data_IF_327316401657
#
_entry.id   IF_327316401657
#
_cell.length_a   1.000
_cell.length_b   1.000
_cell.length_c   1.000
_cell.angle_alpha   90.00
_cell.angle_beta   90.00
_cell.angle_gamma   90.00
#
_symmetry.space_group_name_H-M   'P 1'
#
loop_
_entity.id
_entity.type
_entity.pdbx_description
1 polymer ?
#
# COMPACT_ATOMS: atom_id res chain seq x y z
N UNK A 1 3.46 3.81 -9.82
CA UNK A 1 4.06 4.70 -8.68
C UNK A 1 4.49 6.24 -9.35
N UNK A 2 4.39 7.23 -8.81
CA UNK A 2 5.01 8.75 -8.79
C UNK A 2 6.07 9.08 -8.62
N UNK A 3 7.75 8.90 -9.20
CA UNK A 3 8.84 10.05 -8.87
C UNK A 3 9.03 11.04 -9.45
N UNK A 4 9.34 12.02 -8.16
CA UNK A 4 10.17 13.14 -8.58
C UNK A 4 11.55 13.32 -8.79
N UNK A 5 12.19 13.87 -9.41
CA UNK A 5 13.48 14.08 -9.69
C UNK A 5 14.07 15.39 -9.89
N UNK A 6 15.01 15.76 -8.64
CA UNK A 6 14.85 16.99 -8.32
C UNK A 6 16.63 17.56 -8.14
N UNK A 7 17.02 18.25 -9.41
CA UNK A 7 18.06 18.62 -9.67
C UNK A 7 18.99 20.37 -9.21
N UNK A 8 19.79 20.58 -8.86
CA UNK A 8 19.94 22.15 -8.56
C UNK A 8 21.61 22.42 -9.90
N UNK A 9 22.15 21.73 -10.36
CA UNK A 9 22.86 21.60 -11.65
C UNK A 9 22.85 21.22 -12.69
N UNK A 10 23.69 21.62 -13.64
CA UNK A 10 23.47 20.83 -15.32
C UNK A 10 24.02 19.56 -15.00
N UNK A 11 25.33 19.11 -14.33
CA UNK A 11 25.53 17.88 -14.30
C UNK A 11 24.47 17.15 -13.57
N UNK A 12 24.02 17.90 -12.23
CA UNK A 12 22.95 16.87 -11.71
C UNK A 12 21.94 16.44 -12.51
N UNK A 13 21.07 17.40 -13.30
CA UNK A 13 20.23 17.22 -14.52
C UNK A 13 20.38 16.54 -15.69
N UNK A 14 21.92 16.09 -16.12
CA UNK A 14 22.19 15.22 -16.83
C UNK A 14 22.06 13.48 -16.03
N UNK A 15 22.16 13.88 -14.67
CA UNK A 15 22.02 12.19 -14.22
C UNK A 15 20.45 11.91 -14.12
N UNK A 16 20.14 13.06 -13.95
CA UNK A 16 18.31 13.03 -13.51
C UNK A 16 17.56 12.56 -14.73
N UNK A 17 17.49 12.78 -15.71
CA UNK A 17 17.33 12.48 -16.94
C UNK A 17 17.77 10.90 -17.31
N UNK A 18 19.43 10.37 -16.89
CA UNK A 18 19.17 9.11 -17.41
C UNK A 18 18.57 8.56 -16.66
N UNK A 19 18.42 8.89 -15.35
CA UNK A 19 17.69 8.00 -14.51
C UNK A 19 15.85 8.01 -14.76
N UNK A 20 15.79 8.84 -15.57
CA UNK A 20 13.86 9.32 -16.10
C UNK A 20 13.87 8.17 -17.08
N UNK A 21 15.08 7.87 -17.70
CA UNK A 21 14.87 7.19 -19.19
C UNK A 21 14.77 5.71 -18.50
N UNK A 22 15.24 5.31 -17.61
CA UNK A 22 15.15 3.73 -17.19
C UNK A 22 13.91 3.56 -16.62
N UNK A 23 12.81 4.72 -16.04
CA UNK A 23 11.63 4.31 -15.57
C UNK A 23 10.70 5.19 -15.81
N UNK A 24 10.69 6.25 -16.86
CA UNK A 24 9.49 6.49 -17.93
C UNK A 24 8.61 5.55 -18.36
N UNK A 25 8.80 4.51 -18.48
CA UNK A 25 7.54 3.29 -19.82
C UNK A 25 6.71 2.72 -18.26
N UNK A 26 7.19 2.63 -17.26
CA UNK A 26 6.32 1.54 -16.13
C UNK A 26 5.59 2.96 -15.28
N UNK A 27 6.40 4.52 -15.26
CA UNK A 27 6.32 4.86 -14.11
C UNK A 27 6.04 5.84 -14.53
N UNK A 28 5.13 7.29 -13.78
CA UNK A 28 5.00 8.53 -14.03
C UNK A 28 6.09 9.39 -13.23
N UNK A 29 7.00 9.98 -14.05
CA UNK A 29 8.02 10.72 -13.75
C UNK A 29 8.84 11.79 -14.04
N UNK A 30 8.56 12.64 -13.12
CA UNK A 30 8.79 14.39 -13.29
C UNK A 30 10.44 14.87 -12.66
N UNK A 31 11.29 15.66 -13.63
CA UNK A 31 11.71 16.16 -13.43
C UNK A 31 11.73 17.80 -13.08
N UNK A 32 12.64 18.01 -11.88
CA UNK A 32 12.70 19.86 -11.18
C UNK A 32 13.93 19.97 -11.14
N UNK A 33 13.91 20.88 -12.23
CA UNK A 33 15.15 21.88 -12.51
C UNK A 33 15.63 23.17 -12.29
N UNK A 34 16.07 23.95 -11.89
CA UNK A 34 16.36 25.25 -11.65
C UNK A 34 16.28 26.08 -12.43
N UNK A 35 15.50 27.28 -12.69
CA UNK A 35 15.27 28.20 -13.57
C UNK A 35 16.50 28.62 -14.65
N UNK A 36 17.82 28.83 -14.16
CA UNK A 36 19.12 29.79 -14.67
C UNK A 36 19.39 29.01 -15.68
N UNK A 37 18.90 27.98 -16.38
CA UNK A 37 19.32 26.69 -17.45
C UNK A 37 18.61 26.79 -18.29
N UNK A 38 18.93 26.38 -19.35
CA UNK A 38 18.02 25.78 -20.56
C UNK A 38 17.77 24.24 -19.84
N UNK A 39 16.20 24.15 -19.51
CA UNK A 39 16.10 22.90 -19.36
C UNK A 39 15.38 22.42 -20.99
N UNK A 40 15.65 20.88 -20.64
CA UNK A 40 15.42 19.99 -21.87
C UNK A 40 13.59 19.92 -21.67
N UNK A 41 13.28 19.74 -22.61
CA UNK A 41 11.81 19.83 -23.36
C UNK A 41 10.87 19.20 -22.02
N UNK A 42 11.45 18.53 -21.39
CA UNK A 42 10.88 17.53 -20.49
C UNK A 42 10.82 17.71 -19.11
N UNK A 43 11.32 18.52 -18.82
CA UNK A 43 12.08 19.23 -17.03
C UNK A 43 11.03 20.48 -17.02
N UNK A 44 10.54 20.22 -15.33
CA UNK A 44 9.95 21.17 -14.62
C UNK A 44 10.85 22.06 -14.12
N UNK A 45 10.44 23.78 -14.96
CA UNK A 45 11.76 24.76 -14.71
C UNK A 45 11.06 25.35 -13.06
N UNK A 46 12.38 25.70 -12.18
CA UNK A 46 11.90 25.79 -10.62
C UNK A 46 12.78 27.35 -10.46
N UNK A 47 12.04 28.41 -9.89
CA UNK A 47 12.91 29.47 -9.73
C UNK A 47 13.71 29.21 -8.30
N UNK A 48 12.79 28.77 -7.63
CA UNK A 48 13.20 28.39 -6.60
C UNK A 48 12.52 26.98 -5.31
N UNK A 49 13.27 25.98 -4.92
CA UNK A 49 12.73 24.75 -4.72
C UNK A 49 12.10 24.73 -3.60
N UNK A 50 12.58 25.62 -2.64
CA UNK A 50 11.95 25.31 -1.25
C UNK A 50 10.55 25.50 -1.04
N UNK A 51 9.88 26.37 -1.75
CA UNK A 51 8.30 26.47 -1.58
C UNK A 51 7.54 25.21 -2.60
N UNK A 52 8.06 24.42 -3.32
CA UNK A 52 7.56 23.60 -4.29
C UNK A 52 7.56 22.05 -3.09
N UNK A 53 8.46 22.05 -2.08
CA UNK A 53 8.89 20.59 -1.26
C UNK A 53 8.02 20.11 -0.69
N UNK A 54 6.78 20.57 -0.02
CA UNK A 54 5.08 20.71 0.46
C UNK A 54 4.59 19.56 -0.18
N UNK A 55 4.37 20.29 -1.40
CA UNK A 55 3.81 19.44 -3.20
C UNK A 55 4.71 18.10 -3.43
N UNK A 56 5.98 18.31 -3.67
CA UNK A 56 6.41 16.83 -3.89
C UNK A 56 6.71 16.36 -2.62
N UNK A 57 6.70 16.47 -1.46
CA UNK A 57 6.21 15.47 -0.71
C UNK A 57 4.81 14.88 -0.69
N UNK A 58 4.03 15.66 -1.04
CA UNK A 58 2.48 14.75 -0.97
C UNK A 58 2.06 14.31 -1.89
N UNK A 59 2.67 14.40 -3.25
CA UNK A 59 2.26 14.02 -4.81
C UNK A 59 3.25 12.95 -5.08
N UNK A 60 4.14 12.63 -4.24
CA UNK A 60 5.04 11.49 -5.01
C UNK A 60 5.50 10.75 -3.63
N UNK A 61 5.45 9.25 -4.57
CA UNK A 61 5.91 7.90 -4.10
C UNK A 61 7.25 7.84 -3.17
N UNK A 62 8.28 8.34 -4.45
CA UNK A 62 9.55 8.22 -4.31
C UNK A 62 9.99 9.81 -4.88
N UNK A 63 11.31 10.18 -4.11
CA UNK A 63 11.81 12.13 -4.59
C UNK A 63 13.19 11.25 -4.34
N UNK A 64 14.00 11.41 -6.20
CA UNK A 64 15.27 11.49 -5.87
C UNK A 64 15.91 12.99 -5.96
N UNK A 65 16.72 13.38 -5.05
CA UNK A 65 17.49 14.87 -4.62
C UNK A 65 18.87 14.53 -5.59
N UNK A 66 19.04 15.04 -6.61
CA UNK A 66 20.59 15.09 -6.89
C UNK A 66 20.97 16.62 -6.71
N UNK A 67 21.57 16.80 -5.41
CA UNK A 67 22.71 18.00 -4.81
C UNK A 67 23.18 17.44 -3.21
N UNK A 68 23.77 18.16 -2.15
CA UNK A 68 24.39 18.28 -1.36
C UNK A 68 23.21 17.85 -0.15
N UNK A 69 23.52 16.52 0.43
CA UNK A 69 22.80 15.82 1.71
C UNK A 69 21.77 16.76 3.03
N UNK A 70 22.91 17.59 3.26
CA UNK A 70 22.80 18.60 3.96
C UNK A 70 21.73 19.78 3.72
N UNK A 71 21.36 20.11 2.50
CA UNK A 71 20.67 20.74 1.89
C UNK A 71 19.28 20.02 1.71
N UNK A 72 19.03 19.09 1.81
CA UNK A 72 18.14 17.91 1.12
C UNK A 72 17.36 18.10 2.66
N UNK A 73 17.95 17.55 3.55
CA UNK A 73 17.57 17.41 5.60
C UNK A 73 16.67 18.60 5.80
N UNK A 74 17.73 19.74 5.39
CA UNK A 74 16.91 21.02 6.01
C UNK A 74 15.50 20.89 5.55
N UNK A 75 15.65 20.92 3.96
CA UNK A 75 14.25 21.22 3.27
C UNK A 75 13.07 20.03 3.98
N UNK A 76 13.83 18.92 4.16
CA UNK A 76 12.37 18.21 4.20
C UNK A 76 11.98 17.89 5.82
N UNK A 77 12.86 18.15 6.29
CA UNK A 77 12.70 18.07 8.19
C UNK A 77 11.60 18.85 8.66
N UNK A 78 10.66 19.87 7.95
CA UNK A 78 9.48 20.24 8.60
C UNK A 78 7.98 19.19 8.33
N UNK A 79 8.62 18.05 7.20
CA UNK A 79 7.57 17.28 6.79
C UNK A 79 7.47 15.96 6.97
N UNK A 80 8.73 15.40 7.72
CA UNK A 80 9.12 14.01 7.79
C UNK A 80 8.07 13.73 9.51
N UNK A 81 7.53 13.02 8.79
CA UNK A 81 6.05 12.28 9.89
C UNK A 81 6.44 11.09 10.77
N UNK A 82 6.54 10.20 9.61
CA UNK A 82 6.44 8.63 10.32
C UNK A 82 6.46 7.82 9.00
N UNK A 83 7.82 6.97 9.11
CA UNK A 83 8.19 6.19 7.64
C UNK A 83 7.29 5.08 7.66
N UNK A 84 5.63 5.22 7.67
CA UNK A 84 4.90 4.54 6.77
C UNK A 84 4.27 5.16 6.32
N UNK A 85 4.17 6.56 6.09
CA UNK A 85 3.45 7.60 5.39
C UNK A 85 4.53 8.59 4.59
N UNK A 86 6.09 8.52 5.15
CA UNK A 86 6.86 9.62 4.46
C UNK A 86 7.51 9.33 3.11
N UNK A 87 7.79 9.15 1.98
CA UNK A 87 8.03 9.00 1.04
C UNK A 87 9.11 8.46 0.80
N UNK A 88 9.96 7.80 -0.22
CA UNK A 88 11.03 7.07 -0.17
C UNK A 88 11.80 7.85 -0.79
N UNK A 89 13.07 8.63 -0.06
CA UNK A 89 13.66 9.75 -0.12
C UNK A 89 15.06 9.03 -0.63
N UNK A 90 16.02 9.84 -1.63
CA UNK A 90 17.24 9.37 -2.59
C UNK A 90 17.99 10.73 -2.16
N UNK A 91 19.04 10.35 -2.05
CA UNK A 91 19.88 11.66 -2.20
C UNK A 91 21.40 11.24 -3.23
N UNK A 92 21.83 11.59 -4.21
CA UNK A 92 22.93 11.48 -5.37
C UNK A 92 23.23 13.19 -5.08
N UNK A 93 25.34 12.65 -4.94
CA UNK A 93 25.80 13.92 -5.14
C UNK A 93 25.82 14.32 -7.00
N UNK A 94 26.32 15.36 -6.86
CA UNK A 94 26.05 15.82 -8.53
C UNK A 94 27.06 15.08 -9.76
N UNK A 95 28.29 14.53 -8.87
CA UNK A 95 28.88 13.60 -9.78
C UNK A 95 28.02 12.31 -10.38
N UNK A 96 27.78 11.89 -9.20
CA UNK A 96 26.63 10.37 -9.63
C UNK A 96 27.91 9.53 -8.54
N UNK A 97 28.39 9.99 -8.00
CA UNK A 97 29.50 8.55 -7.40
C UNK A 97 28.93 7.94 -6.10
N UNK A 98 27.73 8.25 -5.59
CA UNK A 98 26.88 7.82 -4.72
C UNK A 98 25.61 7.98 -4.55
N UNK A 99 24.56 7.21 -3.93
CA UNK A 99 23.50 7.49 -3.81
C UNK A 99 22.82 7.06 -2.80
N UNK A 100 22.16 7.73 -1.75
CA UNK A 100 21.93 7.27 -0.12
C UNK A 100 20.21 7.25 -0.23
N UNK A 101 19.52 5.56 0.26
CA UNK A 101 19.00 5.79 1.00
C UNK A 101 18.87 6.79 2.38
N UNK A 102 17.74 7.57 2.11
CA UNK A 102 18.13 8.83 3.18
C UNK A 102 17.04 8.76 4.19
N UNK A 103 15.74 8.42 3.11
CA UNK A 103 14.42 8.27 4.76
C UNK A 103 13.53 7.03 3.66
N UNK A 104 12.84 6.27 4.55
CA UNK A 104 11.83 5.49 4.48
C UNK A 104 12.57 4.27 4.01
N UNK A 105 13.50 3.65 4.13
CA UNK A 105 14.58 2.69 3.84
C UNK A 105 13.52 0.93 3.23
N UNK A 106 13.18 0.99 3.91
CA UNK A 106 12.21 -0.32 4.24
C UNK A 106 11.03 -0.28 3.38
N UNK A 107 10.21 -0.28 4.24
CA UNK A 107 8.58 0.44 4.02
C UNK A 107 8.37 1.15 2.51
N UNK A 108 8.74 2.41 2.58
CA UNK A 108 8.82 2.92 1.38
C UNK A 108 9.95 2.66 0.11
N UNK A 109 10.61 1.70 0.41
CA UNK A 109 11.35 0.90 -0.45
C UNK A 109 12.40 1.85 -1.19
N UNK A 110 13.04 2.50 0.02
CA UNK A 110 14.35 3.39 -0.48
C UNK A 110 15.34 2.47 -0.25
N UNK A 111 15.66 1.55 -0.17
CA UNK A 111 17.08 0.68 -0.06
C UNK A 111 17.12 0.19 -1.13
N UNK A 112 16.23 -0.49 -1.76
CA UNK A 112 16.16 -1.15 -2.64
C UNK A 112 15.90 -0.20 -3.91
N UNK A 113 15.29 0.94 -4.13
CA UNK A 113 15.07 1.89 -5.08
C UNK A 113 17.19 2.22 -5.48
N UNK A 114 17.52 3.03 -3.97
CA UNK A 114 19.08 2.90 -4.34
C UNK A 114 19.44 2.08 -4.75
N UNK A 115 19.55 0.97 -4.76
CA UNK A 115 20.39 -0.41 -5.36
C UNK A 115 20.09 -0.42 -6.95
N UNK A 116 18.48 -0.23 -7.50
CA UNK A 116 18.06 0.49 -8.74
C UNK A 116 18.96 1.61 -9.22
N UNK A 117 18.28 2.71 -8.36
CA UNK A 117 19.84 3.65 -8.60
C UNK A 117 21.02 3.82 -9.60
N UNK A 118 21.26 2.95 -8.62
CA UNK A 118 23.04 2.88 -8.43
C UNK A 118 23.45 1.59 -9.62
N UNK A 119 22.84 0.78 -10.07
CA UNK A 119 23.16 0.56 -11.32
C UNK A 119 22.30 0.83 -12.65
N UNK A 120 22.01 1.96 -12.77
CA UNK A 120 21.68 2.89 -13.84
C UNK A 120 22.62 3.47 -13.73
N UNK A 121 23.12 4.34 -12.69
CA UNK A 121 24.13 5.30 -12.84
C UNK A 121 25.45 5.22 -12.59
N UNK A 122 25.59 3.65 -12.47
CA UNK A 122 26.62 3.14 -12.30
C UNK A 122 27.67 3.79 -10.69
N UNK A 123 27.03 4.82 -9.92
CA UNK A 123 27.06 4.89 -8.41
C UNK A 123 26.87 3.96 -7.37
N UNK A 124 27.84 4.12 -6.30
CA UNK A 124 28.03 3.30 -5.25
C UNK A 124 26.65 3.45 -4.30
N UNK A 125 25.96 2.46 -4.03
CA UNK A 125 24.77 2.69 -3.11
C UNK A 125 25.39 2.78 -1.66
N UNK A 126 24.44 3.77 -1.03
CA UNK A 126 25.03 3.83 0.85
C UNK A 126 23.79 3.95 1.48
N UNK A 127 23.39 2.09 1.75
CA UNK A 127 22.40 1.74 2.75
C UNK A 127 23.08 1.90 4.25
N UNK A 128 22.08 1.92 4.82
CA UNK A 128 22.86 1.97 6.44
C UNK A 128 21.74 0.97 7.50
N UNK A 129 20.50 0.63 6.89
CA UNK A 129 19.64 0.02 7.93
C UNK A 129 20.65 -1.38 8.42
N UNK A 130 20.44 -1.51 9.47
CA UNK A 130 21.13 -2.81 10.40
C UNK A 130 20.66 -4.03 9.84
N UNK A 131 19.44 -4.01 9.21
CA UNK A 131 19.32 -5.52 8.43
C UNK A 131 19.54 -5.32 7.29
N UNK A 132 19.93 -4.65 6.69
CA UNK A 132 20.27 -4.34 5.48
C UNK A 132 21.52 -4.96 4.90
N UNK A 133 22.71 -4.35 5.94
CA UNK A 133 24.10 -4.47 6.25
C UNK A 133 24.46 -5.77 7.08
N UNK A 134 23.92 -6.40 7.56
CA UNK A 134 23.73 -7.66 7.62
C UNK A 134 22.81 -8.88 7.66
N UNK A 135 22.35 -8.40 6.34
CA UNK A 135 21.62 -9.16 5.40
C UNK A 135 20.52 -10.10 6.18
N UNK A 136 19.68 -9.37 7.22
CA UNK A 136 18.69 -10.37 8.15
C UNK A 136 17.61 -10.18 7.33
N UNK A 137 16.74 -10.81 7.40
CA UNK A 137 14.93 -11.11 7.36
C UNK A 137 14.39 -9.96 7.47
N UNK A 138 14.09 -8.70 7.57
CA UNK A 138 13.35 -7.60 7.80
C UNK A 138 11.88 -7.54 7.14
N UNK A 139 11.03 -8.05 8.88
CA UNK A 139 9.45 -8.16 8.46
C UNK A 139 8.71 -7.14 7.76
N UNK A 140 9.38 -5.98 8.16
CA UNK A 140 8.82 -4.96 7.10
C UNK A 140 9.08 -4.62 5.43
N UNK A 141 10.12 -5.11 5.28
CA UNK A 141 10.59 -6.19 3.61
C UNK A 141 9.65 -7.07 3.13
N UNK A 142 9.22 -7.61 3.69
CA UNK A 142 8.03 -8.51 3.99
C UNK A 142 6.83 -8.20 3.71
N UNK A 143 6.13 -6.97 4.26
CA UNK A 143 5.45 -6.57 4.59
C UNK A 143 5.09 -5.61 3.47
N UNK A 144 6.35 -4.94 2.77
CA UNK A 144 6.07 -4.16 1.71
C UNK A 144 5.99 -5.07 0.55
N UNK A 145 6.51 -6.44 0.07
CA UNK A 145 6.57 -7.35 -0.82
C UNK A 145 5.05 -8.15 -1.27
N UNK A 146 4.25 -7.99 0.47
CA UNK A 146 3.27 -8.69 0.02
C UNK A 146 1.67 -7.52 0.05
N UNK A 147 2.75 -6.83 -0.07
CA UNK A 147 1.29 -5.12 0.52
C UNK A 147 0.85 -5.00 1.84
N UNK A 148 1.26 -5.59 2.65
CA UNK A 148 0.48 -5.88 4.10
C UNK A 148 0.88 -4.31 4.54
N UNK A 149 -0.34 -4.21 5.04
CA UNK A 149 0.16 -3.18 6.65
C UNK A 149 0.53 -3.75 7.60
N UNK A 150 1.58 -3.11 8.25
CA UNK A 150 1.62 -3.13 10.05
C UNK A 150 0.71 -2.73 10.69
N UNK A 151 0.33 -3.76 11.79
CA UNK A 151 -0.96 -3.67 12.35
C UNK A 151 -0.43 -2.91 14.03
N UNK A 152 0.70 -2.70 14.20
CA UNK A 152 1.14 -1.92 15.41
C UNK A 152 2.87 -2.14 15.09
N UNK A 153 3.27 -0.72 15.09
CA UNK A 153 4.75 -0.17 14.79
C UNK A 153 5.68 -0.61 16.24
N UNK A 154 5.22 -0.20 17.32
CA UNK A 154 6.08 -0.35 18.50
C UNK A 154 6.01 -2.22 18.55
N UNK A 155 5.58 -3.30 17.88
CA UNK A 155 5.60 -4.85 17.54
C UNK A 155 6.53 -4.81 16.98
N UNK A 156 6.71 -3.70 15.53
CA UNK A 156 7.51 -3.85 14.09
C UNK A 156 8.86 -3.26 14.70
N UNK A 157 9.02 -2.90 15.85
CA UNK A 157 10.45 -2.16 16.40
C UNK A 157 11.08 -3.42 17.50
N UNK A 158 10.01 -3.94 17.89
CA UNK A 158 10.45 -4.97 18.99
C UNK A 158 11.37 -6.19 18.10
N UNK A 159 10.45 -6.56 17.07
CA UNK A 159 10.77 -8.01 16.19
C UNK A 159 12.01 -7.66 15.69
N UNK A 160 12.21 -6.21 15.09
CA UNK A 160 13.10 -5.77 14.00
C UNK A 160 14.88 -6.14 15.29
N UNK A 161 14.38 -5.39 16.54
CA UNK A 161 15.52 -5.71 17.40
C UNK A 161 15.87 -7.14 18.03
N UNK A 162 15.06 -7.91 18.03
CA UNK A 162 15.01 -8.92 18.15
C UNK A 162 16.00 -10.17 17.22
N UNK A 163 15.77 -9.82 15.50
CA UNK A 163 16.26 -10.08 14.78
C UNK A 163 18.17 -9.74 14.94
N UNK A 164 18.21 -8.44 15.03
CA UNK A 164 19.11 -7.22 14.53
C UNK A 164 20.29 -8.33 16.48
N UNK A 165 20.24 -8.41 17.29
CA UNK A 165 20.11 -9.08 18.53
C UNK A 165 20.47 -10.84 18.10
N UNK A 166 20.09 -11.40 16.69
CA UNK A 166 20.24 -13.16 17.02
C UNK A 166 19.44 -13.80 17.87
N UNK A 167 18.06 -13.39 17.89
CA UNK A 167 16.75 -13.88 18.74
C UNK A 167 16.27 -14.96 17.62
N UNK A 168 15.70 -15.80 17.71
CA UNK A 168 14.58 -16.54 16.92
C UNK A 168 13.49 -15.92 16.61
N UNK A 169 13.02 -15.60 15.51
CA UNK A 169 12.14 -15.02 15.68
C UNK A 169 11.33 -15.87 14.17
N UNK A 170 9.95 -16.15 14.73
CA UNK A 170 9.03 -17.41 13.76
C UNK A 170 8.11 -17.00 13.11
N UNK A 171 8.06 -16.61 11.98
CA UNK A 171 6.68 -16.47 11.12
C UNK A 171 5.40 -17.81 11.28
N UNK A 172 4.73 -17.10 11.04
CA UNK A 172 3.31 -17.67 10.67
C UNK A 172 2.13 -17.29 9.82
N UNK A 173 2.03 -18.26 8.74
CA UNK A 173 1.57 -17.91 8.09
C UNK A 173 0.10 -18.23 8.02
N UNK A 174 -1.49 -17.76 7.56
CA UNK A 174 -2.64 -18.20 8.10
C UNK A 174 -2.71 -19.03 6.47
N UNK A 175 -3.00 -20.34 6.67
CA UNK A 175 -3.15 -21.46 5.79
C UNK A 175 -4.18 -21.09 4.50
N UNK A 176 -4.91 -20.19 4.91
CA UNK A 176 -6.06 -19.86 4.27
C UNK A 176 -5.58 -18.96 2.76
N UNK A 177 -4.20 -17.66 3.24
CA UNK A 177 -3.70 -17.22 2.54
C UNK A 177 -2.14 -17.79 1.30
N UNK A 178 -2.34 -18.96 2.23
CA UNK A 178 -0.90 -19.79 1.55
C UNK A 178 -0.71 -19.43 -0.18
N UNK A 179 -1.89 -19.61 -1.18
CA UNK A 179 -1.66 -19.95 -2.38
C UNK A 179 -1.06 -18.57 -2.65
N UNK A 180 -1.21 -17.23 -2.26
CA UNK A 180 -1.41 -15.77 -2.51
C UNK A 180 0.20 -15.60 -1.86
N UNK A 181 0.50 -15.92 -0.89
CA UNK A 181 1.84 -15.51 -0.15
C UNK A 181 2.89 -16.35 0.12
N UNK A 182 2.75 -17.39 0.43
CA UNK A 182 3.68 -18.78 0.47
C UNK A 182 5.15 -18.30 -0.13
N UNK A 183 5.25 -18.39 -1.59
CA UNK A 183 6.24 -17.71 -1.97
C UNK A 183 7.19 -16.84 -1.57
N UNK A 184 6.50 -16.12 -1.53
CA UNK A 184 6.91 -14.61 -0.61
C UNK A 184 7.93 -14.88 0.28
N UNK A 185 6.96 -15.67 1.31
CA UNK A 185 7.79 -15.91 3.04
C UNK A 185 9.01 -17.09 2.29
N UNK A 186 8.68 -18.01 1.31
CA UNK A 186 9.87 -18.73 1.26
C UNK A 186 11.26 -17.93 0.66
N UNK A 187 10.71 -17.06 -0.64
CA UNK A 187 11.77 -16.18 -0.90
C UNK A 187 12.75 -15.31 0.03
N UNK A 188 11.96 -15.05 1.26
CA UNK A 188 12.20 -14.08 2.44
C UNK A 188 13.44 -15.23 3.15
N UNK A 189 13.51 -16.61 3.16
CA UNK A 189 14.20 -17.05 3.83
C UNK A 189 14.26 -17.21 5.16
N UNK A 190 12.60 -17.43 5.62
CA UNK A 190 12.47 -17.18 7.25
C UNK A 190 12.10 -18.72 7.27
N UNK A 191 12.09 -18.67 8.84
CA UNK A 191 11.79 -20.15 9.57
C UNK A 191 10.21 -20.13 9.61
N UNK A 192 9.29 -19.87 8.82
CA UNK A 192 7.51 -20.23 8.90
C UNK A 192 7.27 -21.38 9.13
N UNK A 193 5.73 -21.36 9.84
CA UNK A 193 4.74 -22.47 9.75
C UNK A 193 3.64 -21.74 8.97
N UNK A 194 2.41 -22.91 8.62
CA UNK A 194 1.28 -22.78 8.14
C UNK A 194 0.53 -22.62 9.50
N UNK A 195 -0.89 -22.02 10.14
CA UNK A 195 -1.82 -22.11 11.20
C UNK A 195 -2.84 -22.37 10.44
N UNK A 196 -3.60 -22.60 11.25
CA UNK A 196 -5.30 -23.05 10.93
C UNK A 196 -5.79 -22.32 11.68
N UNK A 197 -6.59 -21.59 11.25
CA UNK A 197 -7.32 -20.63 11.97
C UNK A 197 -8.24 -20.91 13.20
N UNK A 198 -8.70 -22.15 13.12
CA UNK A 198 -9.91 -22.28 13.57
C UNK A 198 -9.18 -23.21 14.65
N UNK A 199 -7.85 -23.30 14.36
CA UNK A 199 -7.12 -24.29 15.79
C UNK A 199 -6.49 -23.05 16.67
N UNK A 200 -6.63 -23.92 17.76
CA UNK A 200 -5.38 -22.74 19.02
C UNK A 200 -4.52 -22.58 18.15
N UNK A 201 -3.98 -21.25 18.38
CA UNK A 201 -2.84 -21.00 17.73
C UNK A 201 -1.93 -21.00 18.84
N UNK A 202 -0.91 -21.93 17.95
CA UNK A 202 0.60 -22.14 18.93
C UNK A 202 1.58 -20.98 18.87
N UNK A 203 1.03 -20.55 20.31
CA UNK A 203 1.90 -19.15 20.97
C UNK A 203 2.99 -20.10 21.81
N UNK A 204 3.91 -19.50 21.71
CA UNK A 204 5.15 -19.56 22.28
C UNK A 204 5.27 -18.29 22.72
N UNK A 205 6.81 -18.57 23.34
CA UNK A 205 6.98 -17.04 24.30
C UNK A 205 7.97 -16.47 23.19
N UNK A 206 8.89 -16.94 22.32
CA UNK A 206 9.30 -16.36 21.18
C UNK A 206 8.50 -15.15 20.39
N UNK A 207 9.14 -14.13 19.87
CA UNK A 207 8.84 -12.93 19.23
C UNK A 207 8.64 -13.28 17.46
N UNK A 208 7.36 -13.08 17.34
CA UNK A 208 6.77 -13.49 16.25
C UNK A 208 6.12 -12.54 14.81
N UNK A 209 6.44 -13.27 13.95
CA UNK A 209 5.01 -12.66 12.98
C UNK A 209 4.00 -13.68 12.30
N UNK A 210 2.50 -12.53 12.05
CA UNK A 210 2.02 -13.35 11.60
C UNK A 210 1.38 -12.86 10.42
N UNK A 211 1.21 -13.32 9.34
CA UNK A 211 0.17 -13.33 8.02
C UNK A 211 -0.80 -13.36 8.31
N UNK A 212 -1.66 -12.31 8.42
CA UNK A 212 -3.25 -12.96 8.47
C UNK A 212 -4.39 -12.11 8.44
N UNK A 213 -5.33 -11.99 7.69
CA UNK A 213 -6.27 -10.66 7.29
C UNK A 213 -7.56 -11.08 8.45
N UNK A 214 -7.13 -11.97 9.17
CA UNK A 214 -8.30 -12.53 10.57
C UNK A 214 -8.18 -11.43 11.70
N UNK A 215 -9.14 -11.53 12.78
CA UNK A 215 -8.74 -10.61 14.04
C UNK A 215 -8.03 -11.66 14.81
N UNK A 216 -6.71 -11.52 15.52
CA UNK A 216 -6.32 -13.07 16.43
C UNK A 216 -6.22 -11.54 17.46
N UNK A 217 -6.04 -12.96 18.88
CA UNK A 217 -5.89 -12.62 20.23
C UNK A 217 -4.12 -12.37 20.35
N UNK A 218 -3.36 -11.38 20.15
CA UNK A 218 -1.39 -11.66 20.55
C UNK A 218 -1.49 -11.75 21.76
N UNK A 219 -0.37 -12.60 21.95
CA UNK A 219 0.52 -12.99 22.97
C UNK A 219 2.06 -12.15 23.02
N UNK A 220 2.29 -11.74 23.77
CA UNK A 220 4.22 -11.54 24.03
C UNK A 220 3.96 -10.05 22.58
N UNK A 221 5.23 -10.66 22.09
CA UNK A 221 6.15 -9.93 20.84
C UNK A 221 5.27 -10.28 19.84
N UNK A 222 4.37 -9.90 19.41
CA UNK A 222 3.67 -10.76 18.03
C UNK A 222 3.48 -9.29 17.45
N UNK A 223 4.07 -9.45 16.10
CA UNK A 223 3.86 -8.91 15.09
C UNK A 223 2.72 -9.44 14.02
N UNK A 224 2.09 -8.38 13.79
CA UNK A 224 0.94 -9.04 12.77
C UNK A 224 1.35 -7.84 11.48
N UNK A 225 0.89 -8.41 10.10
CA UNK A 225 1.41 -8.23 8.72
C UNK A 225 0.06 -8.55 8.45
N UNK A 226 -1.09 -7.38 8.00
CA UNK A 226 -2.20 -7.53 7.58
C UNK A 226 -2.19 -7.61 5.69
N UNK A 227 -2.05 -8.39 5.10
CA UNK A 227 -2.48 -8.13 3.42
C UNK A 227 -3.82 -8.09 2.80
N UNK A 228 -3.53 -7.27 2.00
CA UNK A 228 -4.93 -7.02 1.27
C UNK A 228 -5.41 -7.46 0.34
N UNK A 229 -6.11 -8.62 1.30
CA UNK A 229 -7.31 -9.90 0.85
C UNK A 229 -8.69 -9.40 0.61
N UNK A 230 -8.90 -8.35 0.78
CA UNK A 230 -10.72 -8.53 0.88
C UNK A 230 -10.97 -7.10 -0.12
N UNK A 231 -12.03 -6.81 -0.55
CA UNK A 231 -12.62 -5.44 -1.16
C UNK A 231 -14.12 -5.72 -0.94
N UNK A 232 -14.32 -4.45 -0.67
CA UNK A 232 -15.94 -4.26 -0.06
C UNK A 232 -16.88 -3.83 -1.04
N UNK A 233 -17.99 -4.07 -1.32
CA UNK A 233 -18.91 -3.18 -2.53
C UNK A 233 -19.81 -2.83 -1.15
N UNK A 234 -20.70 -1.60 -1.77
CA UNK A 234 -21.51 -0.74 -0.47
C UNK A 234 -22.61 -0.20 -1.44
N UNK A 235 -23.66 -0.30 -1.50
CA UNK A 235 -24.76 0.42 -1.83
C UNK A 235 -25.70 0.77 -0.24
N UNK A 236 -25.69 2.39 -0.64
CA UNK A 236 -26.35 3.39 0.15
C UNK A 236 -27.34 4.09 -0.82
N UNK A 237 -28.56 4.51 0.25
CA UNK A 237 -29.72 5.04 -0.08
C UNK A 237 -28.87 6.69 -0.36
N UNK A 238 -29.90 7.33 -1.16
CA UNK A 238 -29.03 9.13 -0.66
C UNK A 238 -29.36 9.67 0.06
N UNK A 239 -28.49 10.61 0.27
CA UNK A 239 -28.25 11.25 1.72
C UNK A 239 -28.29 10.64 2.91
N UNK A 240 -27.39 9.40 2.69
CA UNK A 240 -26.93 8.20 4.09
C UNK A 240 -25.67 8.79 5.17
N UNK A 241 -26.03 9.60 6.10
CA UNK A 241 -24.69 10.25 6.70
C UNK A 241 -23.40 8.88 7.01
N UNK A 242 -22.77 9.72 6.78
CA UNK A 242 -21.24 8.60 7.13
C UNK A 242 -20.81 7.77 8.02
N UNK A 243 -21.18 8.19 9.25
CA UNK A 243 -21.56 7.50 10.35
C UNK A 243 -22.33 5.45 10.27
N UNK A 244 -22.99 5.89 9.16
CA UNK A 244 -24.03 4.34 9.22
C UNK A 244 -23.38 3.99 8.11
N UNK A 245 -22.73 4.84 7.26
CA UNK A 245 -21.68 3.76 6.31
C UNK A 245 -20.50 3.00 7.45
N UNK A 246 -20.19 3.61 7.99
CA UNK A 246 -19.11 3.29 9.01
C UNK A 246 -19.45 2.22 9.63
N UNK A 247 -20.80 2.34 10.26
CA UNK A 247 -21.28 1.20 11.16
C UNK A 247 -21.01 0.15 10.34
N UNK A 248 -21.75 0.03 9.60
CA UNK A 248 -22.14 -0.87 8.25
C UNK A 248 -21.00 -1.75 7.85
N UNK A 249 -19.98 -0.89 7.45
CA UNK A 249 -18.59 -2.02 7.08
C UNK A 249 -18.01 -2.17 8.35
N UNK A 250 -17.95 -1.72 9.48
CA UNK A 250 -17.31 -1.94 10.97
C UNK A 250 -18.02 -3.25 11.31
N UNK A 251 -19.22 -3.35 11.48
CA UNK A 251 -20.32 -4.46 11.82
C UNK A 251 -19.76 -6.11 11.14
N UNK A 252 -19.87 -5.62 9.69
CA UNK A 252 -19.83 -6.24 8.46
C UNK A 252 -18.08 -7.22 8.52
N UNK A 253 -17.50 -6.57 8.84
CA UNK A 253 -16.01 -7.18 9.02
C UNK A 253 -15.76 -7.90 10.88
N UNK A 254 -16.47 -7.41 11.52
CA UNK A 254 -16.31 -8.15 12.68
C UNK A 254 -17.00 -9.09 12.66
N UNK A 255 -18.17 -9.03 12.00
CA UNK A 255 -19.02 -10.71 11.98
C UNK A 255 -18.45 -11.72 10.98
N UNK A 256 -17.61 -11.66 10.46
CA UNK A 256 -16.55 -12.60 9.51
C UNK A 256 -15.06 -12.74 10.49
N UNK A 257 -15.26 -11.78 11.40
CA UNK A 257 -13.57 -11.77 12.14
C UNK A 257 -12.53 -11.67 11.24
N UNK A 258 -12.37 -10.44 10.77
CA UNK A 258 -11.60 -9.90 9.45
C UNK A 258 -11.26 -8.14 10.01
N UNK A 259 -9.81 -8.32 9.83
CA UNK A 259 -9.36 -6.85 10.02
C UNK A 259 -9.48 -6.00 9.18
N UNK A 260 -10.04 -4.58 9.34
CA UNK A 260 -9.95 -3.74 8.17
C UNK A 260 -9.17 -2.92 7.38
N UNK A 261 -7.46 -3.59 8.58
CA UNK A 261 -6.19 -3.29 7.52
C UNK A 261 -6.09 -4.17 6.05
N UNK A 262 -6.59 -5.44 6.07
CA UNK A 262 -6.63 -6.34 5.01
C UNK A 262 -7.46 -5.88 4.32
N UNK A 263 -8.58 -4.75 4.16
CA UNK A 263 -9.59 -4.08 3.11
C UNK A 263 -8.66 -2.97 1.78
N UNK A 264 -8.48 -4.02 0.79
CA UNK A 264 -7.81 -3.17 -0.65
C UNK A 264 -8.69 -2.07 -0.81
N UNK A 265 -9.80 -1.86 -0.74
CA UNK A 265 -10.55 -0.73 -1.27
C UNK A 265 -11.99 -1.30 -1.22
N UNK A 266 -12.83 -0.20 -1.48
CA UNK A 266 -14.40 -0.09 -1.73
C UNK A 266 -14.49 0.04 -3.16
N UNK A 267 -16.09 -0.53 -3.56
CA UNK A 267 -16.69 -0.09 -4.40
C UNK A 267 -18.30 -0.20 -4.55
N UNK A 268 -18.51 0.99 -5.37
CA UNK A 268 -19.88 1.23 -5.56
C UNK A 268 -20.83 1.46 -6.64
N UNK A 269 -22.05 1.52 -7.16
CA UNK A 269 -22.34 1.78 -8.82
C UNK A 269 -22.04 3.26 -8.92
N UNK A 270 -21.90 3.54 -10.02
CA UNK A 270 -21.44 4.85 -10.74
C UNK A 270 -22.52 6.03 -10.10
N UNK A 271 -23.72 5.83 -10.03
CA UNK A 271 -24.42 6.50 -9.65
C UNK A 271 -24.58 7.32 -8.17
N UNK A 272 -23.61 6.50 -7.69
CA UNK A 272 -23.20 6.88 -6.24
C UNK A 272 -21.54 7.61 -5.93
N UNK A 273 -21.27 7.95 -7.11
CA UNK A 273 -19.70 8.83 -7.32
C UNK A 273 -19.97 10.40 -6.84
N UNK A 274 -21.07 10.99 -6.59
CA UNK A 274 -21.48 12.02 -6.13
C UNK A 274 -22.07 12.28 -4.62
N UNK A 275 -21.91 10.54 -3.43
CA UNK A 275 -22.65 10.40 -2.49
C UNK A 275 -21.70 11.17 -1.63
N UNK A 276 -21.99 12.24 -1.00
CA UNK A 276 -21.18 12.66 0.42
C UNK A 276 -20.72 11.64 1.17
N UNK A 277 -21.68 11.14 2.14
CA UNK A 277 -21.58 10.30 2.98
C UNK A 277 -20.68 9.06 2.88
N UNK A 278 -20.56 8.73 1.52
CA UNK A 278 -20.11 7.48 1.08
C UNK A 278 -18.26 7.87 0.74
N UNK A 279 -18.14 9.39 0.28
CA UNK A 279 -16.71 9.66 -0.30
C UNK A 279 -16.24 10.04 1.33
N UNK A 280 -16.51 10.97 2.36
CA UNK A 280 -16.41 11.26 3.55
C UNK A 280 -15.77 9.53 3.98
N UNK A 281 -17.31 8.66 4.42
CA UNK A 281 -16.28 7.48 5.04
C UNK A 281 -15.56 7.23 4.28
N UNK A 282 -15.01 6.67 3.27
CA UNK A 282 -13.74 5.93 2.35
C UNK A 282 -12.68 6.84 2.50
N UNK A 283 -12.61 8.74 2.58
CA UNK A 283 -11.43 9.02 3.01
C UNK A 283 -11.44 8.87 4.74
N UNK A 284 -12.52 8.86 5.59
CA UNK A 284 -11.58 8.45 7.13
C UNK A 284 -11.04 7.13 6.85
N UNK A 285 -11.74 6.15 6.14
CA UNK A 285 -11.00 4.62 6.27
C UNK A 285 -9.63 4.76 5.75
N UNK A 286 -8.94 5.81 4.79
CA UNK A 286 -8.68 5.89 3.93
C UNK A 286 -8.62 4.73 2.73
N UNK A 287 -9.37 4.04 2.27
CA UNK A 287 -9.71 2.83 1.68
C UNK A 287 -9.78 4.28 0.13
N UNK A 288 -9.20 3.25 -1.14
CA UNK A 288 -9.82 3.92 -2.30
C UNK A 288 -11.43 3.29 -2.69
N UNK A 289 -11.92 4.10 -3.41
CA UNK A 289 -13.45 3.92 -3.99
C UNK A 289 -13.48 3.76 -5.31
N UNK A 290 -14.02 2.83 -6.17
CA UNK A 290 -14.14 2.51 -7.47
C UNK A 290 -15.54 2.33 -7.50
N UNK A 291 -16.00 2.92 -8.82
CA UNK A 291 -17.51 3.12 -9.14
C UNK A 291 -17.67 2.48 -10.49
N UNK A 292 -18.76 1.58 -11.00
CA UNK A 292 -18.65 0.90 -11.86
C UNK A 292 -20.02 1.02 -12.34
N UNK A 293 -20.23 1.20 -13.65
CA UNK A 293 -21.30 1.50 -14.44
C UNK A 293 -22.37 0.09 -14.64
N UNK A 294 -23.73 0.00 -14.86
CA UNK A 294 -24.23 -1.17 -15.01
C UNK A 294 -23.99 -1.67 -16.22
N UNK A 295 -23.29 -1.37 -17.25
CA UNK A 295 -22.95 -2.26 -18.26
C UNK A 295 -21.76 -3.29 -17.81
N UNK A 296 -20.66 -2.57 -16.78
CA UNK A 296 -19.64 -3.38 -16.71
C UNK A 296 -20.28 -4.37 -15.27
N UNK A 297 -21.10 -4.05 -14.83
CA UNK A 297 -22.17 -5.14 -13.85
C UNK A 297 -22.50 -6.11 -13.95
N UNK A 298 -22.88 -6.05 -15.34
CA UNK A 298 -24.23 -7.08 -15.85
C UNK A 298 -23.55 -8.39 -16.04
N UNK A 299 -22.46 -8.48 -17.01
CA UNK A 299 -20.87 -9.85 -16.99
C UNK A 299 -21.49 -10.34 -15.81
N UNK A 300 -20.86 -10.10 -14.76
CA UNK A 300 -20.60 -10.00 -13.04
C UNK A 300 -21.84 -11.06 -12.71
N UNK A 301 -22.91 -10.23 -13.06
CA UNK A 301 -24.77 -11.05 -11.80
C UNK A 301 -24.42 -12.30 -12.81
N UNK A 302 -23.90 -12.47 -14.10
CA UNK A 302 -24.70 -13.19 -14.67
C UNK A 302 -23.51 -14.69 -14.24
N UNK A 303 -22.68 -14.46 -14.62
CA UNK A 303 -21.70 -15.41 -14.38
C UNK A 303 -21.28 -15.88 -12.28
N UNK A 304 -21.66 -14.81 -11.98
CA UNK A 304 -21.76 -15.48 -10.42
C UNK A 304 -23.10 -15.81 -9.81
N UNK A 305 -24.02 -15.79 -11.07
CA UNK A 305 -25.84 -16.26 -10.37
C UNK A 305 -25.99 -15.09 -9.29
N UNK A 306 -25.36 -14.21 -9.19
CA UNK A 306 -26.36 -13.08 -8.39
C UNK A 306 -27.71 -13.04 -8.05
N UNK A 307 -27.96 -13.08 -6.80
CA UNK A 307 -29.41 -12.99 -6.62
C UNK A 307 -30.01 -11.35 -6.81
N UNK A 308 -30.92 -10.72 -7.58
CA UNK A 308 -31.11 -9.50 -8.21
C UNK A 308 -32.26 -9.22 -7.30
N UNK A 309 -32.68 -8.16 -6.82
CA UNK A 309 -33.79 -7.30 -6.18
C UNK A 309 -34.50 -6.54 -7.68
N UNK A 310 -35.67 -6.74 -7.86
CA UNK A 310 -36.45 -6.10 -8.56
C UNK A 310 -36.49 -4.78 -8.04
N UNK A 311 -37.07 -4.42 -6.91
CA UNK A 311 -36.89 -3.08 -6.64
C UNK A 311 -35.06 -2.33 -7.06
N UNK A 312 -34.34 -2.88 -6.69
CA UNK A 312 -33.11 -2.07 -7.19
C UNK A 312 -32.87 -2.15 -8.55
N UNK A 313 -33.36 -3.40 -9.24
CA UNK A 313 -33.54 -3.50 -10.69
C UNK A 313 -34.01 -2.52 -11.59
N UNK A 314 -35.40 -1.99 -10.98
CA UNK A 314 -36.34 -0.78 -11.50
C UNK A 314 -35.17 0.71 -11.13
N UNK A 315 -34.82 0.59 -9.96
CA UNK A 315 -34.17 2.26 -9.36
C UNK A 315 -33.04 2.43 -10.49
N UNK A 316 -32.11 1.38 -10.40
CA UNK A 316 -30.68 1.77 -10.53
C UNK A 316 -30.31 0.33 -11.81
N UNK A 317 -31.06 -0.37 -12.80
CA UNK A 317 -31.08 -0.97 -13.86
C UNK A 317 -30.10 -2.53 -13.71
N UNK A 318 -29.94 -2.30 -12.49
CA UNK A 318 -29.16 -3.81 -11.99
C UNK A 318 -29.61 -4.13 -10.48
N UNK A 319 -29.73 -5.24 -10.15
CA UNK A 319 -30.66 -5.53 -8.56
C UNK A 319 -29.77 -5.80 -7.45
N UNK A 320 -28.49 -5.87 -7.89
CA UNK A 320 -27.65 -6.18 -6.59
C UNK A 320 -26.06 -5.65 -6.54
N UNK A 321 -26.24 -4.09 -6.01
CA UNK A 321 -25.16 -3.35 -6.32
C UNK A 321 -23.84 -3.87 -5.54
N UNK A 322 -24.04 -4.43 -3.90
CA UNK A 322 -22.75 -4.68 -3.18
C UNK A 322 -22.18 -5.80 -3.53
N UNK A 323 -23.01 -7.18 -3.65
CA UNK A 323 -22.17 -8.45 -4.09
C UNK A 323 -21.23 -8.11 -5.63
N UNK A 324 -21.68 -7.80 -6.29
CA UNK A 324 -21.56 -7.41 -7.90
C UNK A 324 -20.04 -6.48 -7.95
N UNK A 325 -20.26 -5.22 -7.19
CA UNK A 325 -18.84 -4.17 -7.03
C UNK A 325 -17.81 -5.07 -5.94
N UNK A 326 -18.48 -5.86 -5.21
CA UNK A 326 -17.39 -6.17 -4.34
C UNK A 326 -16.52 -7.22 -4.93
N UNK A 327 -17.35 -7.85 -5.73
CA UNK A 327 -16.28 -9.00 -6.80
C UNK A 327 -15.92 -8.22 -8.03
N UNK A 328 -16.11 -7.76 -8.50
CA UNK A 328 -15.38 -6.48 -9.34
C UNK A 328 -14.11 -6.11 -9.59
N UNK A 329 -14.40 -5.75 -8.07
CA UNK A 329 -13.00 -4.94 -7.53
C UNK A 329 -12.64 -6.44 -6.87
N UNK A 330 -12.46 -7.46 -6.86
CA UNK A 330 -11.52 -8.42 -6.27
C UNK A 330 -11.04 -8.89 -7.49
N UNK A 331 -11.67 -8.66 -8.25
CA UNK A 331 -11.03 -9.65 -9.58
C UNK A 331 -11.18 -11.35 -9.74
N UNK A 332 -12.32 -11.53 -8.68
CA UNK A 332 -12.50 -12.80 -7.74
C UNK A 332 -13.87 -12.92 -8.12
N UNK A 333 -14.38 -14.42 -7.83
CA UNK A 333 -15.71 -15.25 -7.53
C UNK A 333 -16.10 -15.90 -6.12
N UNK A 334 -15.13 -15.69 -5.11
CA UNK A 334 -15.74 -15.92 -3.96
C UNK A 334 -16.38 -14.44 -2.95
N UNK A 335 -17.09 -14.85 -2.09
CA UNK A 335 -18.05 -13.61 -1.55
C UNK A 335 -17.64 -14.15 0.29
N UNK A 336 -16.71 -13.43 0.77
CA UNK A 336 -16.33 -14.24 2.18
C UNK A 336 -17.78 -13.51 2.95
N UNK A 337 -18.36 -12.85 2.71
CA UNK A 337 -20.08 -12.21 2.97
C UNK A 337 -21.05 -11.31 1.76
N UNK A 338 -21.96 -12.42 1.80
CA UNK A 338 -23.06 -12.02 1.17
C UNK A 338 -23.50 -10.43 1.38
N UNK A 339 -24.57 -10.17 0.66
CA UNK A 339 -24.98 -8.92 0.88
C UNK A 339 -26.18 -8.67 2.19
N UNK A 340 -25.49 -8.08 3.26
CA UNK A 340 -26.17 -7.71 4.23
C UNK A 340 -26.43 -6.49 4.64
N UNK A 341 -27.87 -6.43 5.18
CA UNK A 341 -28.89 -4.75 5.26
C UNK A 341 -28.93 -4.46 6.76
N UNK A 342 -28.49 -3.11 6.34
CA UNK A 342 -28.29 -2.11 7.46
C UNK A 342 -28.70 -0.83 7.43
N UNK A 343 -29.24 -0.39 8.29
CA UNK A 343 -29.70 1.05 8.00
C UNK A 343 -29.40 1.88 7.09
N UNK A 344 -30.37 1.85 5.66
CA UNK A 344 -29.93 3.04 4.41
C UNK A 344 -28.67 2.60 3.74
N UNK A 345 -28.09 1.06 3.98
CA UNK A 345 -27.10 1.06 3.49
C UNK A 345 -26.80 -0.72 3.30
N UNK A 346 -25.69 -1.18 2.50
CA UNK A 346 -25.91 -2.64 2.17
C UNK A 346 -24.52 -2.77 2.27
N UNK A 347 -23.60 -4.44 2.57
CA UNK A 347 -22.52 -4.42 2.41
C UNK A 347 -22.72 -5.76 1.74
N UNK A 348 -21.21 -5.83 1.36
CA UNK A 348 -20.84 -7.19 0.82
C UNK A 348 -18.99 -7.29 0.73
N UNK A 349 -18.35 -8.54 0.89
CA UNK A 349 -17.30 -8.79 1.02
C UNK A 349 -16.88 -9.93 0.38
N UNK A 350 -15.79 -9.58 -0.55
CA UNK A 350 -15.14 -10.19 -1.37
C UNK A 350 -13.73 -10.35 -0.96
N UNK A 351 -13.72 -11.89 -1.50
CA UNK A 351 -11.95 -11.95 -1.48
C UNK A 351 -11.25 -11.84 -2.39
N UNK A 352 -10.23 -10.99 -2.30
CA UNK A 352 -9.50 -10.42 -3.51
C UNK A 352 -8.00 -11.20 -3.66
N UNK A 353 -7.68 -11.81 -4.10
CA UNK A 353 -6.13 -12.61 -4.95
C UNK A 353 -5.15 -11.32 -5.03
N UNK A 354 -4.52 -11.75 -4.08
CA UNK A 354 -2.70 -10.79 -4.39
C UNK A 354 -2.21 -11.38 -5.38
N UNK A 355 -2.35 -10.91 -6.97
CA UNK A 355 -1.17 -11.26 -7.63
C UNK A 355 0.17 -10.24 -7.06
N UNK A 356 1.37 -11.34 -6.25
CA UNK A 356 2.38 -10.55 -6.41
C UNK A 356 3.05 -10.38 -7.85
N UNK A 357 3.44 -8.42 -7.43
CA UNK A 357 4.24 -8.24 -8.97
C UNK A 357 5.74 -8.99 -8.62
N UNK A 358 5.69 -9.80 -9.65
CA UNK A 358 7.07 -10.18 -10.22
C UNK A 358 8.35 -9.23 -9.98
#
# INVERSE_FOLDING_TARGET
MKIAIVSVTKRGAKLGQQVRSAYVQEHMVDCYEKVERESGDTAISLSSLKPHIEQLWNDYDRILFIMATGIVVRMIAPFIKHKSEDPAILVMDEGGHFVISLLSGHLGGANEWTSEVAMITGATPVITTATDVNQLPAPDVLARKIGAKVEDFSMLIKVNAAIVNGEAVKYYLDSTLADDFETAVQVHQVDYALFQPEEPFPWGDEPKVVITDRTIECVGVTLVLRPPTMTVGIGCRRDTPKELILSAVAESLQNIKRSPLSVKGAASVIVKADEVGLLEAMEELKWPIQFYTQEEMAPCIEEAQIIESNFVKQTIGVGNVCETTALLLAQGQELLQHKTIFPRTTVAIARAHCKLSE
#
